data_IF_287408809981
#
_entry.id   IF_287408809981
#
_cell.length_a   1.000
_cell.length_b   1.000
_cell.length_c   1.000
_cell.angle_alpha   90.00
_cell.angle_beta   90.00
_cell.angle_gamma   90.00
#
_symmetry.space_group_name_H-M   'P 1'
#
loop_
_entity.id
_entity.type
_entity.pdbx_description
1 polymer ?
#
# COMPACT_ATOMS: atom_id res chain seq x y z
N UNK A 1 16.38 -30.74 2.60
CA UNK A 1 16.85 -29.76 2.42
C UNK A 1 16.08 -28.32 3.44
N UNK A 2 16.33 -28.13 4.77
CA UNK A 2 15.74 -27.10 5.27
C UNK A 2 15.65 -25.59 4.85
N UNK A 3 14.48 -24.75 5.04
CA UNK A 3 14.50 -23.45 4.22
C UNK A 3 15.34 -22.70 5.19
N UNK A 4 16.19 -22.92 6.46
CA UNK A 4 17.37 -21.83 6.81
C UNK A 4 18.74 -22.05 6.00
N UNK A 5 18.70 -23.04 5.10
CA UNK A 5 20.34 -23.46 4.35
C UNK A 5 20.22 -22.54 3.30
N UNK A 6 19.00 -22.31 2.54
CA UNK A 6 18.69 -21.33 1.37
C UNK A 6 18.81 -19.76 1.98
N UNK A 7 18.48 -19.62 2.60
CA UNK A 7 18.65 -18.34 3.18
C UNK A 7 20.08 -17.84 3.37
N UNK A 8 21.09 -18.78 4.10
CA UNK A 8 22.48 -18.44 4.32
C UNK A 8 22.80 -18.47 3.10
N UNK A 9 22.62 -19.23 1.90
CA UNK A 9 23.28 -19.67 0.90
C UNK A 9 23.27 -18.84 -0.08
N UNK A 10 22.24 -17.36 -0.19
CA UNK A 10 21.97 -16.44 -1.12
C UNK A 10 22.91 -15.24 -0.68
N UNK A 11 23.59 -15.06 0.67
CA UNK A 11 24.05 -13.59 0.76
C UNK A 11 24.96 -13.51 0.29
N UNK A 12 26.33 -14.75 -0.64
CA UNK A 12 26.96 -14.70 -1.31
C UNK A 12 27.32 -15.14 -2.81
N UNK A 13 25.94 -14.97 -3.34
CA UNK A 13 25.69 -15.39 -4.79
C UNK A 13 25.78 -14.37 -5.25
N UNK A 14 25.75 -14.40 -6.88
CA UNK A 14 25.77 -13.29 -8.07
C UNK A 14 24.51 -12.96 -7.88
N UNK A 15 24.17 -11.47 -8.15
CA UNK A 15 22.33 -11.12 -8.18
C UNK A 15 21.37 -11.45 -8.77
N UNK A 16 22.23 -12.48 -9.80
CA UNK A 16 21.23 -12.59 -11.16
C UNK A 16 20.72 -14.16 -10.09
N UNK A 17 21.46 -14.82 -9.57
CA UNK A 17 21.15 -16.26 -8.71
C UNK A 17 19.89 -15.53 -7.35
N UNK A 18 20.17 -14.84 -6.76
CA UNK A 18 19.54 -14.30 -5.89
C UNK A 18 17.98 -13.69 -6.18
N UNK A 19 17.88 -12.94 -7.51
CA UNK A 19 16.54 -12.67 -7.55
C UNK A 19 15.50 -14.38 -8.43
N UNK A 20 17.01 -14.72 -8.89
CA UNK A 20 15.84 -15.84 -9.62
C UNK A 20 14.96 -16.98 -8.11
N UNK A 21 16.18 -16.53 -6.93
CA UNK A 21 15.68 -17.37 -5.75
C UNK A 21 14.58 -16.71 -5.35
N UNK A 22 14.67 -15.43 -5.30
CA UNK A 22 13.59 -14.69 -4.48
C UNK A 22 12.23 -14.79 -5.43
N UNK A 23 12.07 -14.57 -6.93
CA UNK A 23 11.13 -14.77 -7.79
C UNK A 23 10.46 -16.29 -7.29
N UNK A 24 11.21 -17.32 -7.25
CA UNK A 24 11.38 -18.48 -7.14
C UNK A 24 10.18 -18.58 -5.68
N UNK A 25 11.24 -18.05 -4.30
CA UNK A 25 10.31 -18.15 -3.37
C UNK A 25 9.26 -17.24 -3.29
N UNK A 26 9.08 -16.03 -3.95
CA UNK A 26 8.04 -15.22 -4.01
C UNK A 26 6.61 -15.96 -4.73
N UNK A 27 6.52 -16.58 -5.49
CA UNK A 27 5.91 -17.62 -6.43
C UNK A 27 4.98 -18.87 -5.13
N UNK A 28 6.11 -19.54 -4.45
CA UNK A 28 6.01 -20.27 -3.85
C UNK A 28 5.19 -19.77 -2.61
N UNK A 29 5.25 -18.70 -2.28
CA UNK A 29 4.57 -17.91 -1.04
C UNK A 29 3.15 -17.61 -1.74
N UNK A 30 3.24 -16.98 -2.81
CA UNK A 30 1.80 -16.76 -3.25
C UNK A 30 1.02 -17.81 -3.56
N UNK A 31 1.44 -19.01 -4.11
CA UNK A 31 0.31 -20.37 -4.40
C UNK A 31 0.24 -21.07 -2.55
N UNK A 32 1.21 -20.85 -1.69
CA UNK A 32 0.34 -21.63 -0.49
C UNK A 32 -0.37 -20.69 0.30
N UNK A 33 -0.13 -19.28 0.39
CA UNK A 33 -0.83 -18.22 0.32
C UNK A 33 -2.26 -18.18 0.00
N UNK A 34 -2.27 -18.64 -1.28
CA UNK A 34 -3.48 -18.97 -2.53
C UNK A 34 -4.49 -20.03 -1.57
N UNK A 35 -3.75 -21.10 -1.30
CA UNK A 35 -4.47 -22.34 -0.90
C UNK A 35 -4.76 -22.17 0.30
N UNK A 36 -4.24 -21.38 1.26
CA UNK A 36 -4.42 -20.68 2.82
C UNK A 36 -6.10 -19.89 2.76
N UNK A 37 -5.76 -18.86 1.76
CA UNK A 37 -6.87 -17.79 1.97
C UNK A 37 -8.05 -18.61 1.34
N UNK A 38 -7.90 -19.91 0.82
CA UNK A 38 -9.29 -20.56 -0.22
C UNK A 38 -9.94 -21.53 1.03
N UNK A 39 -9.24 -21.52 2.38
CA UNK A 39 -9.75 -22.16 3.27
C UNK A 39 -10.67 -21.28 4.08
N UNK A 40 -11.25 -20.09 3.28
CA UNK A 40 -12.06 -18.94 3.87
C UNK A 40 -12.12 -18.58 5.26
N UNK A 41 -10.94 -18.32 6.07
CA UNK A 41 -10.79 -18.26 7.05
C UNK A 41 -10.91 -16.62 7.47
N UNK A 42 -11.52 -15.84 8.51
CA UNK A 42 -11.52 -14.55 8.46
C UNK A 42 -10.30 -13.77 8.85
N UNK A 43 -10.01 -12.73 8.15
CA UNK A 43 -8.42 -12.43 8.15
C UNK A 43 -9.06 -10.89 9.40
N UNK A 44 -8.27 -10.72 10.20
CA UNK A 44 -8.69 -9.83 11.12
C UNK A 44 -7.12 -9.02 11.39
N UNK A 45 -7.42 -7.46 11.33
CA UNK A 45 -6.01 -6.74 11.45
C UNK A 45 -4.93 -7.50 13.24
N UNK A 46 -3.80 -7.16 12.87
CA UNK A 46 -3.28 -7.42 13.62
C UNK A 46 -3.60 -6.48 15.10
N UNK A 47 -3.57 -7.64 16.30
CA UNK A 47 -4.07 -7.06 18.41
C UNK A 47 -3.37 -5.41 18.02
N UNK A 48 -2.23 -5.24 17.32
CA UNK A 48 -1.31 -4.02 17.98
C UNK A 48 -2.05 -2.86 17.22
N UNK A 49 -2.36 -2.68 16.12
CA UNK A 49 -2.80 -1.78 15.26
C UNK A 49 -4.04 -1.66 14.50
N UNK A 50 -4.74 -2.42 15.09
CA UNK A 50 -6.37 -2.62 15.08
C UNK A 50 -7.18 -1.43 14.97
N UNK A 51 -7.24 -0.82 16.34
CA UNK A 51 -7.81 0.39 16.54
C UNK A 51 -7.45 1.91 15.34
N UNK A 52 -6.37 1.48 15.02
CA UNK A 52 -6.40 2.53 14.18
C UNK A 52 -6.44 2.03 12.48
N UNK A 53 -6.32 0.83 12.32
CA UNK A 53 -7.01 0.27 10.96
C UNK A 53 -7.98 -0.08 10.81
N UNK A 54 -8.70 -0.10 11.92
CA UNK A 54 -10.44 0.04 11.98
C UNK A 54 -11.27 1.18 11.89
N UNK A 55 -10.50 2.20 12.38
CA UNK A 55 -10.76 3.57 12.51
C UNK A 55 -10.60 4.29 11.58
N UNK A 56 -9.73 3.98 10.51
CA UNK A 56 -9.41 4.69 9.29
C UNK A 56 -10.26 4.00 7.83
N UNK A 57 -10.72 2.34 8.58
CA UNK A 57 -11.57 2.02 7.73
C UNK A 57 -10.11 1.13 6.01
N UNK A 58 -11.37 0.30 5.83
CA UNK A 58 -10.39 -0.76 4.74
C UNK A 58 -9.92 -0.16 3.63
N UNK A 59 -10.69 1.20 2.89
CA UNK A 59 -11.03 2.05 1.71
C UNK A 59 -10.95 2.97 1.99
N UNK A 60 -10.72 3.70 1.48
CA UNK A 60 -11.18 5.51 1.41
C UNK A 60 -12.81 5.44 0.68
N UNK A 61 -13.59 6.45 1.58
CA UNK A 61 -14.80 6.82 1.13
C UNK A 61 -14.62 6.83 -0.64
N UNK A 62 -15.67 6.16 -1.20
CA UNK A 62 -16.30 6.79 -2.47
C UNK A 62 -16.50 7.53 -2.90
N UNK A 63 -17.13 8.51 -2.41
CA UNK A 63 -16.84 10.12 -2.64
C UNK A 63 -15.64 11.06 -2.92
N UNK A 64 -14.63 10.43 -1.83
CA UNK A 64 -13.88 10.93 -1.85
C UNK A 64 -12.72 10.76 -2.53
N UNK A 65 -13.05 9.38 -3.91
CA UNK A 65 -12.56 9.31 -4.89
C UNK A 65 -13.05 10.12 -6.09
N UNK A 66 -14.06 9.89 -5.86
CA UNK A 66 -14.83 10.66 -7.39
C UNK A 66 -13.89 12.37 -6.83
N UNK A 67 -14.36 12.92 -6.08
CA UNK A 67 -14.15 14.29 -5.83
C UNK A 67 -12.42 14.36 -6.17
N UNK A 68 -11.41 13.49 -6.09
CA UNK A 68 -10.16 13.30 -6.43
C UNK A 68 -9.71 13.12 -7.66
N UNK A 69 -10.63 12.62 -8.53
CA UNK A 69 -10.91 12.16 -9.87
C UNK A 69 -10.08 12.82 -10.80
N UNK A 70 -10.82 13.96 -10.76
CA UNK A 70 -10.25 15.38 -11.54
C UNK A 70 -8.39 15.73 -11.35
N UNK A 71 -7.50 15.69 -12.50
CA UNK A 71 -6.52 16.31 -12.28
C UNK A 71 -6.14 17.39 -12.76
N UNK A 72 -5.31 18.25 -12.16
CA UNK A 72 -5.07 19.79 -12.49
C UNK A 72 -4.02 19.68 -12.72
N UNK A 73 -3.55 20.54 -13.47
CA UNK A 73 -1.87 21.04 -13.70
C UNK A 73 -1.50 21.90 -12.66
N UNK A 74 0.14 21.82 -12.54
CA UNK A 74 0.86 22.51 -11.39
C UNK A 74 0.33 24.02 -11.42
N UNK A 75 0.21 24.50 -13.12
CA UNK A 75 -0.13 26.00 -12.95
C UNK A 75 -1.30 26.07 -12.50
N UNK A 76 -2.46 25.18 -12.73
CA UNK A 76 -3.86 25.35 -12.10
C UNK A 76 -3.94 25.28 -10.40
N UNK A 77 -3.29 24.39 -9.68
CA UNK A 77 -2.97 24.28 -8.88
C UNK A 77 -2.53 25.57 -7.87
N UNK A 78 -1.18 26.61 -8.78
CA UNK A 78 -0.89 27.89 -8.09
C UNK A 78 -1.94 28.53 -8.06
N UNK A 79 -2.41 28.67 -9.03
CA UNK A 79 -3.92 29.90 -9.23
C UNK A 79 -4.70 29.55 -8.39
N UNK A 80 -5.47 27.91 -8.43
CA UNK A 80 -6.07 28.38 -6.88
C UNK A 80 -5.62 27.98 -5.62
N UNK A 81 -4.37 27.90 -5.12
CA UNK A 81 -4.14 28.08 -4.06
C UNK A 81 -3.57 29.70 -3.51
N UNK A 82 -3.42 30.23 -4.90
CA UNK A 82 -3.51 31.91 -4.44
C UNK A 82 -4.69 32.48 -4.23
N UNK A 83 -5.69 31.99 -4.99
CA UNK A 83 -7.53 32.44 -5.06
C UNK A 83 -8.07 32.05 -3.44
N UNK A 84 -7.96 30.36 -3.34
CA UNK A 84 -8.26 30.06 -2.08
C UNK A 84 -7.08 31.18 -0.48
N UNK A 85 -6.06 31.55 -0.50
CA UNK A 85 -5.68 32.51 0.43
C UNK A 85 -6.08 34.06 0.25
N UNK A 86 -6.49 34.22 -0.73
CA UNK A 86 -7.60 35.32 -0.96
C UNK A 86 -8.68 35.28 -0.22
N UNK A 87 -9.31 34.46 -0.67
CA UNK A 87 -10.52 33.94 -0.05
C UNK A 87 -10.54 34.01 1.12
N UNK A 88 -9.76 33.33 2.01
CA UNK A 88 -9.51 33.24 3.32
C UNK A 88 -9.53 34.76 4.03
N UNK A 89 -8.63 35.25 3.82
CA UNK A 89 -7.95 37.13 3.79
C UNK A 89 -9.57 37.71 3.68
N UNK A 90 -10.76 37.28 2.83
CA UNK A 90 -11.77 38.47 2.61
C UNK A 90 -12.85 37.66 3.52
N UNK A 91 -12.38 37.62 5.28
CA UNK A 91 -13.53 36.27 5.51
C UNK A 91 -14.68 37.55 6.56
N UNK A 92 -16.08 37.56 6.49
CA UNK A 92 -16.66 38.49 6.43
C UNK A 92 -16.90 39.01 7.79
N UNK A 93 -16.61 40.37 7.88
CA UNK A 93 -17.01 41.10 9.69
C UNK A 93 -18.40 40.48 10.01
#
# INVERSE_FOLDING_TARGET
MSVKCIITELSDQPALIKNCALDHSSEYLREALSVWLAAGVEIKYSAQDRDILTAIGFRPHMASLADNQEKYTPVQNLIYALRKAELVRQEPV
#
